data_IF_496311185548
#
_entry.id   IF_496311185548
#
_cell.length_a   1.000
_cell.length_b   1.000
_cell.length_c   1.000
_cell.angle_alpha   90.00
_cell.angle_beta   90.00
_cell.angle_gamma   90.00
#
_symmetry.space_group_name_H-M   'P 1'
#
loop_
_entity.id
_entity.type
_entity.pdbx_description
1 polymer ?
#
# COMPACT_ATOMS: atom_id res chain seq x y z
N UNK A 1 16.46 -13.78 0.01
CA UNK A 1 15.93 -11.92 0.47
C UNK A 1 14.39 -12.26 0.89
N UNK A 2 13.57 -11.72 1.59
CA UNK A 2 11.87 -11.74 1.98
C UNK A 2 11.72 -10.02 2.16
N UNK A 3 10.48 -9.97 1.75
CA UNK A 3 9.66 -8.76 1.38
C UNK A 3 8.09 -9.31 1.75
N UNK A 4 7.22 -8.00 1.74
CA UNK A 4 6.07 -7.64 2.39
C UNK A 4 5.35 -6.93 1.50
N UNK A 5 3.78 -6.49 1.64
CA UNK A 5 3.38 -5.53 1.09
C UNK A 5 2.15 -5.33 1.81
N UNK A 6 1.58 -4.53 2.36
CA UNK A 6 0.48 -4.30 3.29
C UNK A 6 -0.90 -3.60 2.14
N UNK A 7 -1.60 -4.23 1.76
CA UNK A 7 -2.73 -4.00 1.67
C UNK A 7 -3.75 -3.77 2.31
N UNK A 8 -5.06 -3.23 2.18
CA UNK A 8 -6.22 -2.60 2.74
C UNK A 8 -6.62 -3.81 3.95
N UNK A 9 -6.33 -4.85 3.75
CA UNK A 9 -7.16 -5.62 4.56
C UNK A 9 -6.31 -7.17 4.31
N UNK A 10 -5.30 -7.37 3.53
CA UNK A 10 -4.34 -8.31 3.35
C UNK A 10 -2.62 -7.95 3.08
N UNK A 11 -1.79 -8.75 3.95
CA UNK A 11 -0.43 -8.72 4.04
C UNK A 11 0.25 -9.69 2.85
N UNK A 12 0.55 -9.53 2.09
CA UNK A 12 1.22 -10.60 1.03
C UNK A 12 2.79 -10.22 1.38
N UNK A 13 3.52 -11.53 1.25
CA UNK A 13 4.65 -12.15 1.73
C UNK A 13 5.33 -13.08 0.38
N UNK A 14 6.45 -12.45 0.49
CA UNK A 14 7.39 -13.35 -0.78
C UNK A 14 9.19 -13.83 -0.31
N UNK A 15 9.45 -14.36 -0.52
CA UNK A 15 10.90 -14.72 -0.22
C UNK A 15 11.91 -15.89 -1.46
N UNK A 16 12.79 -15.26 -0.95
CA UNK A 16 13.97 -15.86 -2.19
C UNK A 16 13.33 -17.86 -1.57
N UNK A 17 13.69 -18.83 -2.85
CA UNK A 17 13.99 -20.31 -2.06
C UNK A 17 14.75 -20.62 -1.23
N UNK A 18 14.65 -21.12 -0.01
CA UNK A 18 15.55 -21.92 0.81
C UNK A 18 16.50 -22.71 0.26
N UNK A 19 18.16 -22.73 0.83
CA UNK A 19 18.70 -23.87 0.02
C UNK A 19 18.78 -25.09 1.71
N UNK A 20 17.77 -25.18 2.44
CA UNK A 20 17.67 -26.09 2.91
C UNK A 20 16.52 -27.02 2.50
N UNK A 21 15.55 -25.93 1.31
CA UNK A 21 14.46 -26.73 1.01
C UNK A 21 14.70 -27.89 -0.09
N UNK A 22 13.93 -28.99 0.13
CA UNK A 22 14.29 -30.03 -0.52
C UNK A 22 12.85 -30.57 -0.73
N UNK A 23 12.74 -31.73 -1.94
CA UNK A 23 11.57 -32.42 -2.32
C UNK A 23 10.93 -33.03 -1.15
N UNK A 24 9.59 -32.72 -0.94
CA UNK A 24 9.02 -32.90 0.31
C UNK A 24 8.47 -31.72 1.67
N UNK A 25 9.76 -30.56 1.25
CA UNK A 25 9.23 -30.22 2.53
C UNK A 25 8.11 -28.76 2.05
N UNK A 26 8.11 -28.13 3.46
CA UNK A 26 6.78 -27.20 3.01
C UNK A 26 7.46 -26.23 3.87
N UNK A 27 7.24 -24.58 3.64
CA UNK A 27 7.19 -23.66 4.31
C UNK A 27 6.34 -23.46 5.42
N UNK A 28 6.81 -23.25 6.51
CA UNK A 28 5.37 -22.72 7.68
C UNK A 28 6.27 -21.39 7.85
N UNK A 29 4.89 -20.75 7.87
CA UNK A 29 4.98 -19.40 7.68
C UNK A 29 3.73 -18.96 8.95
N UNK A 30 4.16 -18.08 10.02
CA UNK A 30 3.78 -17.63 11.21
C UNK A 30 3.72 -16.19 11.09
N UNK A 31 2.62 -15.72 11.17
CA UNK A 31 2.19 -14.24 11.29
C UNK A 31 1.53 -14.01 13.17
N UNK A 32 2.25 -13.02 13.40
CA UNK A 32 1.99 -12.53 15.02
C UNK A 32 1.95 -13.82 15.82
N UNK A 33 3.14 -14.85 15.43
CA UNK A 33 2.80 -16.11 16.55
C UNK A 33 1.31 -16.99 16.95
N UNK A 34 0.93 -16.45 15.83
CA UNK A 34 -1.08 -17.13 15.88
C UNK A 34 -1.48 -17.76 14.65
N UNK A 35 -1.28 -16.84 13.78
CA UNK A 35 -1.74 -17.36 12.65
C UNK A 35 -0.70 -18.06 11.39
N UNK A 36 -0.88 -20.06 11.57
CA UNK A 36 0.38 -20.57 11.10
C UNK A 36 -0.48 -20.99 9.81
N UNK A 37 0.00 -21.11 8.81
CA UNK A 37 -0.21 -21.65 7.67
C UNK A 37 1.13 -22.80 7.26
N UNK A 38 0.65 -23.73 6.07
CA UNK A 38 1.74 -24.43 5.24
C UNK A 38 2.02 -24.42 4.01
N UNK A 39 3.22 -24.28 3.07
CA UNK A 39 2.97 -23.70 1.33
C UNK A 39 3.78 -24.25 1.07
N UNK A 40 4.26 -24.91 -0.18
CA UNK A 40 5.09 -25.24 -1.24
C UNK A 40 5.39 -24.44 -1.79
N UNK A 41 4.91 -23.03 -1.84
CA UNK A 41 5.35 -21.78 -2.68
C UNK A 41 6.04 -21.12 -1.63
N UNK A 42 6.71 -19.95 -2.01
CA UNK A 42 7.46 -19.10 -2.22
C UNK A 42 6.83 -17.69 -1.60
N UNK A 43 5.47 -18.17 -1.58
CA UNK A 43 5.01 -16.86 -1.35
C UNK A 43 3.41 -17.26 -0.28
N UNK A 44 2.87 -16.26 0.31
CA UNK A 44 1.43 -16.01 0.98
C UNK A 44 0.86 -14.81 1.24
N UNK A 45 -0.39 -15.07 1.23
CA UNK A 45 -1.31 -13.87 1.45
C UNK A 45 -2.22 -13.87 2.91
N UNK A 46 -1.78 -13.39 4.18
CA UNK A 46 -3.15 -13.47 4.71
C UNK A 46 -4.13 -12.45 4.50
N UNK A 47 -5.25 -12.58 4.36
CA UNK A 47 -6.53 -12.16 4.26
C UNK A 47 -6.88 -11.62 5.87
N UNK A 48 -7.93 -10.84 5.30
CA UNK A 48 -8.44 -10.15 6.91
C UNK A 48 -7.67 -10.24 8.05
N UNK A 49 -6.20 -9.30 7.62
CA UNK A 49 -5.16 -8.91 8.87
C UNK A 49 -5.29 -7.74 8.52
N UNK A 50 -5.32 -6.62 10.03
CA UNK A 50 -5.56 -5.30 10.34
C UNK A 50 -3.56 -5.18 9.60
N UNK A 51 -3.88 -3.60 9.10
CA UNK A 51 -2.78 -3.47 8.12
C UNK A 51 -2.28 -2.26 8.00
N UNK A 52 -2.92 -1.27 9.55
CA UNK A 52 -2.45 -0.16 9.66
C UNK A 52 -1.41 -0.40 10.85
N UNK A 53 -0.59 -1.45 11.13
CA UNK A 53 0.63 -1.75 12.30
C UNK A 53 1.19 -2.69 11.39
N UNK A 54 2.78 -2.49 12.01
CA UNK A 54 3.45 -3.37 11.77
C UNK A 54 3.18 -4.83 12.28
N UNK A 55 3.73 -5.67 11.52
CA UNK A 55 3.59 -7.33 11.82
C UNK A 55 4.54 -7.99 11.50
N UNK A 56 4.83 -9.08 12.72
CA UNK A 56 5.68 -9.89 12.63
C UNK A 56 5.22 -11.26 11.93
N UNK A 57 6.58 -11.48 10.95
CA UNK A 57 6.19 -12.99 10.70
C UNK A 57 7.42 -14.01 10.51
N UNK A 58 7.26 -15.30 10.54
CA UNK A 58 8.03 -16.39 10.52
C UNK A 58 8.39 -17.13 9.59
N UNK A 59 9.22 -17.17 8.71
CA UNK A 59 9.52 -18.41 7.87
C UNK A 59 10.24 -19.18 8.02
N UNK A 60 10.16 -20.84 7.88
CA UNK A 60 10.93 -21.83 8.26
C UNK A 60 10.64 -23.21 7.31
N UNK A 61 11.50 -23.76 7.07
CA UNK A 61 11.50 -25.34 6.22
C UNK A 61 11.14 -25.57 7.41
N UNK A 62 9.88 -26.95 6.91
CA UNK A 62 9.55 -27.94 7.54
C UNK A 62 9.93 -29.49 6.86
N UNK A 63 9.79 -30.80 7.43
CA UNK A 63 9.59 -31.76 6.38
C UNK A 63 8.04 -32.20 6.38
N UNK A 64 7.72 -33.10 5.69
CA UNK A 64 5.96 -33.28 5.41
C UNK A 64 5.19 -33.84 6.96
N UNK A 65 6.12 -33.69 7.94
CA UNK A 65 5.32 -33.76 9.23
C UNK A 65 5.17 -32.96 10.33
N UNK A 66 6.14 -31.72 9.62
CA UNK A 66 6.21 -30.45 10.07
C UNK A 66 6.85 -30.08 11.07
N UNK A 67 7.92 -30.75 11.16
CA UNK A 67 9.25 -30.69 11.98
C UNK A 67 10.11 -29.63 11.38
N UNK A 68 10.71 -28.81 12.08
CA UNK A 68 11.58 -28.30 11.31
C UNK A 68 12.86 -28.50 11.02
N UNK A 69 13.19 -28.49 9.51
CA UNK A 69 14.44 -28.60 9.00
C UNK A 69 15.53 -27.64 9.04
N UNK A 70 15.46 -26.78 9.00
CA UNK A 70 16.13 -25.19 9.15
C UNK A 70 15.49 -24.03 10.29
N UNK A 71 16.42 -23.70 10.50
CA UNK A 71 16.37 -21.99 11.38
C UNK A 71 14.91 -21.56 11.16
N UNK A 72 14.21 -21.49 12.20
CA UNK A 72 12.98 -19.99 11.80
C UNK A 72 14.03 -18.42 11.78
N UNK A 73 13.12 -17.97 10.84
CA UNK A 73 13.67 -16.41 10.79
C UNK A 73 12.46 -15.55 10.64
N UNK A 74 12.78 -14.56 11.82
CA UNK A 74 11.28 -13.76 11.81
C UNK A 74 12.02 -12.32 11.48
N UNK A 75 10.59 -11.69 11.03
CA UNK A 75 10.89 -10.69 9.82
C UNK A 75 9.88 -9.87 10.06
N UNK A 76 9.93 -8.32 9.76
CA UNK A 76 8.70 -7.36 10.58
C UNK A 76 8.27 -7.00 8.88
N UNK A 77 7.48 -6.91 8.68
CA UNK A 77 6.83 -5.87 7.32
C UNK A 77 7.14 -4.79 7.01
N UNK A 78 7.94 -4.81 5.78
CA UNK A 78 8.18 -3.58 4.85
C UNK A 78 7.47 -2.59 4.77
N UNK A 79 6.33 -2.23 5.34
CA UNK A 79 5.37 -1.09 4.91
C UNK A 79 4.01 -1.21 5.94
N UNK A 80 3.50 -0.40 5.95
CA UNK A 80 2.21 -0.90 6.85
C UNK A 80 1.11 -0.24 5.44
N UNK A 81 0.12 -0.87 5.51
CA UNK A 81 -1.43 -0.16 4.66
C UNK A 81 -1.82 1.36 6.01
N UNK A 82 -1.44 2.33 5.06
CA UNK A 82 -1.78 3.40 5.76
C UNK A 82 -3.10 3.81 5.10
N UNK A 83 -3.98 3.70 6.27
CA UNK A 83 -5.70 4.38 5.73
C UNK A 83 -5.98 5.82 5.88
N UNK A 84 -5.33 6.38 4.62
CA UNK A 84 -5.31 7.73 4.32
C UNK A 84 -7.43 8.36 4.41
N UNK A 85 -7.24 8.95 5.05
CA UNK A 85 -8.70 9.63 5.30
C UNK A 85 -8.29 10.28 3.73
N UNK A 86 -9.07 10.22 2.44
CA UNK A 86 -9.42 10.34 1.34
C UNK A 86 -10.30 12.08 1.24
N UNK A 87 -9.70 12.77 0.87
CA UNK A 87 -9.68 14.27 0.00
C UNK A 87 -10.80 13.90 -1.50
N UNK A 88 -11.33 13.48 -2.00
CA UNK A 88 -11.71 13.59 -3.68
C UNK A 88 -11.79 15.49 -3.42
N UNK A 89 -11.08 15.21 -4.78
CA UNK A 89 -11.34 16.92 -5.29
C UNK A 89 -12.67 17.78 -6.12
N UNK A 90 -13.16 16.69 -6.22
CA UNK A 90 -14.59 17.11 -7.26
C UNK A 90 -15.58 16.69 -6.57
N UNK A 91 -15.27 16.04 -5.18
CA UNK A 91 -16.81 16.41 -3.96
C UNK A 91 -16.60 18.23 -3.60
N UNK A 92 -17.92 18.20 -3.16
CA UNK A 92 -17.91 18.77 -2.16
C UNK A 92 -17.05 19.15 -0.88
N UNK A 93 -16.56 20.23 0.02
CA UNK A 93 -16.48 21.51 -0.64
C UNK A 93 -15.44 22.24 -1.93
N UNK A 94 -14.95 21.54 -2.27
CA UNK A 94 -13.89 21.52 -3.43
C UNK A 94 -14.18 21.75 -4.94
N UNK A 95 -14.99 20.91 -5.21
CA UNK A 95 -15.48 20.70 -6.13
C UNK A 95 -14.66 21.49 -7.80
N UNK A 96 -13.29 20.80 -8.02
CA UNK A 96 -12.78 20.41 -9.39
C UNK A 96 -13.34 19.88 -9.93
N UNK A 97 -13.48 20.35 -11.68
CA UNK A 97 -14.32 19.88 -12.74
C UNK A 97 -13.44 18.71 -13.47
N UNK A 98 -11.86 18.96 -13.58
CA UNK A 98 -11.66 18.18 -14.51
C UNK A 98 -11.49 18.20 -15.74
N UNK A 99 -11.98 19.01 -16.41
CA UNK A 99 -12.41 19.46 -17.74
C UNK A 99 -11.48 19.46 -19.05
N UNK A 100 -10.44 20.10 -18.35
CA UNK A 100 -9.22 20.32 -19.18
C UNK A 100 -9.27 22.19 -19.13
N UNK A 101 -10.35 22.63 -18.75
CA UNK A 101 -10.90 23.95 -18.98
C UNK A 101 -10.64 25.11 -17.78
N UNK A 102 -11.81 24.71 -16.45
CA UNK A 102 -11.66 25.24 -15.51
C UNK A 102 -10.63 25.10 -14.65
N UNK A 103 -9.88 26.28 -14.39
CA UNK A 103 -9.30 26.95 -13.37
C UNK A 103 -9.62 26.33 -11.88
N UNK A 104 -9.29 25.03 -11.88
CA UNK A 104 -9.22 24.48 -10.58
C UNK A 104 -8.49 24.48 -9.12
N UNK A 105 -7.41 25.92 -9.44
CA UNK A 105 -6.57 26.30 -8.30
C UNK A 105 -6.53 26.56 -7.04
N UNK A 106 -7.77 26.62 -7.05
CA UNK A 106 -8.87 27.15 -5.51
C UNK A 106 -9.11 26.12 -4.85
N UNK A 107 -10.00 25.28 -5.95
CA UNK A 107 -10.53 23.69 -5.41
C UNK A 107 -9.20 22.90 -5.27
N UNK A 108 -8.19 22.58 -5.37
CA UNK A 108 -7.08 21.63 -5.18
C UNK A 108 -6.26 22.47 -3.99
N UNK A 109 -5.83 23.71 -4.40
CA UNK A 109 -5.51 24.26 -3.04
C UNK A 109 -6.23 24.47 -1.48
N UNK A 110 -8.01 24.54 -1.63
CA UNK A 110 -8.49 24.15 -0.69
C UNK A 110 -8.57 22.81 0.12
N UNK A 111 -8.50 21.76 -0.71
CA UNK A 111 -8.08 20.29 -0.79
C UNK A 111 -7.01 19.85 0.00
N UNK A 112 -5.78 20.39 -0.07
CA UNK A 112 -4.13 20.68 0.13
C UNK A 112 -4.53 21.42 1.45
N UNK A 113 -4.95 22.06 1.68
CA UNK A 113 -5.26 22.66 2.54
C UNK A 113 -5.78 21.93 3.66
N UNK A 114 -7.47 21.44 3.43
CA UNK A 114 -7.91 20.95 4.64
C UNK A 114 -7.40 19.09 4.45
N UNK A 115 -6.18 19.20 3.77
CA UNK A 115 -5.42 17.60 4.23
C UNK A 115 -4.19 17.89 5.65
N UNK A 116 -5.46 17.21 6.34
CA UNK A 116 -4.96 17.41 8.13
C UNK A 116 -4.34 15.43 8.16
N UNK A 117 -3.02 15.27 8.61
CA UNK A 117 -2.89 14.14 9.27
C UNK A 117 -1.95 13.55 8.03
N UNK A 118 -2.93 12.05 8.40
CA UNK A 118 -2.48 11.33 7.55
C UNK A 118 -4.36 11.16 6.17
N UNK A 119 -3.70 12.18 5.41
CA UNK A 119 -4.80 12.77 4.33
C UNK A 119 -4.59 12.06 2.90
N UNK A 120 -5.13 12.08 1.66
CA UNK A 120 -4.84 12.05 0.46
C UNK A 120 -5.84 12.14 0.12
N UNK A 121 -5.14 12.87 -1.21
CA UNK A 121 -6.04 13.83 -2.16
C UNK A 121 -5.86 12.90 -2.95
N UNK A 122 -7.35 12.93 -3.53
CA UNK A 122 -7.30 12.29 -4.72
C UNK A 122 -8.35 12.87 -5.91
N UNK A 123 -7.56 12.62 -7.18
CA UNK A 123 -7.69 13.12 -8.00
C UNK A 123 -8.17 12.28 -9.27
N UNK A 124 -9.81 11.82 -9.57
CA UNK A 124 -10.41 11.05 -10.30
C UNK A 124 -10.09 11.14 -11.58
N UNK A 125 -10.63 10.22 -12.93
CA UNK A 125 -10.00 10.62 -14.11
C UNK A 125 -10.26 12.37 -14.50
N UNK A 126 -9.54 12.70 -15.72
CA UNK A 126 -9.42 14.51 -15.97
C UNK A 126 -8.39 15.02 -15.92
N UNK A 127 -8.58 16.19 -16.60
CA UNK A 127 -7.51 17.22 -16.61
C UNK A 127 -7.93 18.20 -15.65
N UNK A 128 -7.00 18.74 -15.08
CA UNK A 128 -7.04 20.19 -13.87
C UNK A 128 -6.22 20.61 -13.90
N UNK A 129 -6.78 21.77 -14.28
CA UNK A 129 -6.07 23.35 -14.51
C UNK A 129 -5.63 23.88 -13.16
N UNK A 130 -4.44 23.80 -12.74
CA UNK A 130 -4.17 24.48 -11.55
C UNK A 130 -2.75 24.83 -11.26
N UNK A 131 -2.54 26.08 -11.09
CA UNK A 131 -1.03 26.79 -10.88
C UNK A 131 -0.74 26.57 -9.77
N UNK A 132 -0.04 27.34 -8.83
CA UNK A 132 0.77 26.96 -7.54
C UNK A 132 -0.18 26.34 -6.33
N UNK A 133 0.03 25.30 -6.22
CA UNK A 133 -1.14 24.68 -5.26
C UNK A 133 0.16 24.70 -3.83
N UNK A 134 -0.13 25.00 -3.10
CA UNK A 134 0.78 25.44 -1.61
C UNK A 134 0.61 24.05 -0.68
N UNK A 135 1.28 22.99 -0.68
CA UNK A 135 1.30 21.61 0.39
C UNK A 135 2.15 21.64 1.56
N UNK A 136 1.42 21.64 2.58
CA UNK A 136 1.41 21.84 3.97
C UNK A 136 2.07 20.40 4.55
N UNK A 137 3.07 20.18 4.85
CA UNK A 137 3.59 18.61 5.94
C UNK A 137 3.42 17.56 4.97
N UNK A 138 2.70 16.24 5.45
CA UNK A 138 2.99 15.08 4.91
C UNK A 138 2.17 14.68 3.77
N UNK A 139 2.24 15.02 2.32
CA UNK A 139 0.67 15.17 1.99
C UNK A 139 0.87 13.54 0.72
N UNK A 140 -0.07 12.82 1.18
CA UNK A 140 0.01 12.03 -0.48
C UNK A 140 -1.15 12.27 -1.36
N UNK A 141 -1.02 12.19 -2.67
CA UNK A 141 -1.29 12.35 -3.76
C UNK A 141 -1.61 11.11 -4.29
N UNK A 142 -3.05 11.30 -4.96
CA UNK A 142 -3.23 10.14 -5.82
C UNK A 142 -4.31 10.33 -6.93
N UNK A 143 -3.54 9.68 -7.95
CA UNK A 143 -4.34 10.51 -9.57
C UNK A 143 -4.87 8.61 -9.82
N UNK A 144 -5.95 9.09 -10.40
CA UNK A 144 -6.19 7.85 -11.19
C UNK A 144 -6.00 8.03 -12.55
N UNK A 145 -6.10 6.45 -13.10
CA UNK A 145 -5.49 5.89 -14.32
C UNK A 145 -5.34 7.42 -15.49
N UNK A 146 -5.01 8.18 -15.86
CA UNK A 146 -5.27 9.62 -16.78
C UNK A 146 -5.86 10.71 -16.26
N UNK A 147 -5.87 10.57 -14.88
CA UNK A 147 -5.55 11.98 -14.00
C UNK A 147 -4.22 13.08 -14.55
N UNK A 148 -4.85 14.08 -15.04
CA UNK A 148 -3.49 15.05 -15.66
C UNK A 148 -3.92 16.50 -14.42
N UNK A 149 -2.57 16.67 -13.69
CA UNK A 149 -2.71 18.04 -13.15
C UNK A 149 -1.59 18.98 -14.06
N UNK A 150 -2.43 19.91 -14.68
CA UNK A 150 -1.43 20.94 -15.88
C UNK A 150 -1.53 22.45 -15.33
N UNK A 151 -0.79 23.60 -15.41
CA UNK A 151 -0.74 25.22 -15.80
C UNK A 151 -1.51 25.40 -16.89
N UNK A 152 -1.65 24.28 -17.75
CA UNK A 152 -2.36 24.86 -19.22
C UNK A 152 -1.08 25.30 -20.39
N UNK A 153 0.36 25.01 -20.02
CA UNK A 153 1.09 25.11 -20.45
C UNK A 153 1.73 23.79 -21.59
N UNK A 154 0.65 24.16 -22.46
CA UNK A 154 1.40 22.95 -23.80
C UNK A 154 2.04 23.95 -24.52
N UNK A 155 3.62 23.27 -24.61
CA UNK A 155 4.24 23.93 -25.24
C UNK A 155 4.55 22.77 -26.57
#
# INVERSE_FOLDING_TARGET
MVYSTCLENEIRIWWDPRHEFTEGCLYRVTLDETARVFTDKVYYNFKNVRTDIKHFFTIEVVDENGNAVGKAEKYETEDVFENFKTINVTEPPYGAKGDGETDCTKAVGLATENAEGRTCVYFPLGIYRADKIAVNGTLKLRFDRGAIVTDGEEK
#
